data_IF_038979644512
#
_entry.id   IF_038979644512
#
_cell.length_a   1.000
_cell.length_b   1.000
_cell.length_c   1.000
_cell.angle_alpha   90.00
_cell.angle_beta   90.00
_cell.angle_gamma   90.00
#
_symmetry.space_group_name_H-M   'P 1'
#
loop_
_entity.id
_entity.type
_entity.pdbx_description
1 polymer ?
#
# COMPACT_ATOMS: atom_id res chain seq x y z
N UNK A 1 -19.60 -6.85 5.53
CA UNK A 1 -19.29 -5.93 6.92
C UNK A 1 -17.88 -5.16 6.62
N UNK A 2 -18.48 -3.76 6.81
CA UNK A 2 -17.06 -3.16 6.80
C UNK A 2 -16.16 -2.81 7.75
N UNK A 3 -14.48 -3.17 6.92
CA UNK A 3 -13.71 -3.25 8.12
C UNK A 3 -13.06 -1.74 8.19
N UNK A 4 -13.26 -1.40 9.50
CA UNK A 4 -12.50 -0.37 10.28
C UNK A 4 -11.37 0.22 10.09
N UNK A 5 -10.96 -0.65 9.37
CA UNK A 5 -9.09 -0.40 9.18
C UNK A 5 -9.10 0.18 7.89
N UNK A 6 -10.02 -1.02 6.67
CA UNK A 6 -9.97 -0.49 5.77
C UNK A 6 -10.75 1.15 5.56
N UNK A 7 -11.61 1.27 6.02
CA UNK A 7 -12.08 2.34 6.22
C UNK A 7 -11.11 3.80 6.62
N UNK A 8 -10.49 3.58 7.53
CA UNK A 8 -9.33 4.19 8.12
C UNK A 8 -8.05 4.55 7.03
N UNK A 9 -7.91 3.66 6.11
CA UNK A 9 -7.17 3.70 4.99
C UNK A 9 -7.50 4.81 4.08
N UNK A 10 -8.65 4.04 3.67
CA UNK A 10 -9.63 4.81 2.23
C UNK A 10 -9.86 6.37 3.04
N UNK A 11 -10.09 6.89 4.13
CA UNK A 11 -9.97 8.16 4.39
C UNK A 11 -8.31 8.95 4.61
N UNK A 12 -7.98 8.47 4.81
CA UNK A 12 -6.52 8.41 4.61
C UNK A 12 -5.80 9.01 2.98
N UNK A 13 -6.35 7.71 2.60
CA UNK A 13 -5.73 7.94 1.41
C UNK A 13 -5.89 9.21 0.68
N UNK A 14 -7.64 9.16 0.54
CA UNK A 14 -8.09 10.80 0.33
C UNK A 14 -7.76 12.19 0.68
N UNK A 15 -7.30 12.35 2.24
CA UNK A 15 -6.54 13.17 2.49
C UNK A 15 -5.35 13.76 2.22
N UNK A 16 -4.24 12.86 1.93
CA UNK A 16 -2.75 12.61 1.95
C UNK A 16 -2.68 12.79 0.23
N UNK A 17 -3.21 12.52 -0.54
CA UNK A 17 -3.39 12.24 -1.92
C UNK A 17 -4.19 13.02 -3.02
N UNK A 18 -5.65 13.43 -2.08
CA UNK A 18 -6.36 14.42 -3.46
C UNK A 18 -5.80 15.30 -3.97
N UNK A 19 -5.09 15.72 -3.47
CA UNK A 19 -4.24 16.95 -4.05
C UNK A 19 -3.34 16.46 -5.64
N UNK A 20 -2.48 15.04 -5.61
CA UNK A 20 -1.99 14.49 -6.20
C UNK A 20 -2.50 14.53 -7.89
N UNK A 21 -1.89 14.92 -8.68
CA UNK A 21 -2.43 14.69 -9.95
C UNK A 21 -2.67 13.51 -10.45
N UNK A 22 -3.60 12.96 -11.23
CA UNK A 22 -3.60 11.65 -11.67
C UNK A 22 -4.67 10.73 -10.53
N UNK A 23 -4.29 10.88 -9.18
CA UNK A 23 -5.18 10.16 -7.97
C UNK A 23 -6.58 10.42 -7.92
N UNK A 24 -6.91 9.10 -8.24
CA UNK A 24 -8.85 8.76 -7.71
C UNK A 24 -8.67 8.56 -6.51
N UNK A 25 -10.17 9.37 -5.39
CA UNK A 25 -10.14 8.84 -4.81
C UNK A 25 -10.84 7.70 -4.43
N UNK A 26 -10.83 7.07 -3.26
CA UNK A 26 -11.62 5.81 -2.50
C UNK A 26 -12.36 5.97 -1.98
N UNK A 27 -13.48 5.28 -2.02
CA UNK A 27 -14.91 5.16 -1.82
C UNK A 27 -14.77 5.12 -0.28
N UNK A 28 -15.00 5.70 0.88
CA UNK A 28 -15.21 5.57 2.27
C UNK A 28 -16.03 4.50 2.99
N UNK A 29 -15.84 3.48 2.52
CA UNK A 29 -17.01 2.50 2.88
C UNK A 29 -16.61 1.39 3.82
N UNK A 30 -15.28 1.22 4.07
CA UNK A 30 -14.80 0.27 5.18
C UNK A 30 -14.56 -1.24 4.13
N UNK A 31 -14.83 -1.33 2.73
CA UNK A 31 -14.49 -2.49 1.93
C UNK A 31 -13.76 -2.15 0.65
N UNK A 32 -13.16 -3.64 0.71
CA UNK A 32 -11.66 -3.52 -0.44
C UNK A 32 -12.29 -3.94 -1.50
N UNK A 33 -12.24 -2.90 -2.48
CA UNK A 33 -13.09 -2.69 -3.78
C UNK A 33 -11.55 -2.69 -4.58
N UNK A 34 -11.96 -2.39 -6.29
CA UNK A 34 -10.93 -2.36 -6.91
C UNK A 34 -10.64 -0.25 -6.69
N UNK A 35 -11.19 0.35 -6.41
CA UNK A 35 -10.68 2.07 -6.17
C UNK A 35 -9.92 2.12 -5.64
N UNK A 36 -10.05 1.08 -3.88
CA UNK A 36 -9.79 1.75 -2.76
C UNK A 36 -7.84 0.80 -3.16
N UNK A 37 -8.04 -0.28 -3.81
CA UNK A 37 -6.52 -1.02 -4.47
C UNK A 37 -5.98 0.00 -5.71
N UNK A 38 -7.18 0.93 -6.81
CA UNK A 38 -5.91 1.76 -7.19
C UNK A 38 -5.70 2.92 -6.43
N UNK A 39 -6.56 3.69 -5.55
CA UNK A 39 -6.14 4.56 -4.21
C UNK A 39 -4.41 4.36 -4.27
N UNK A 40 -4.79 3.23 -3.10
CA UNK A 40 -3.31 2.78 -2.51
C UNK A 40 -2.34 2.04 -3.87
N UNK A 41 -2.63 1.85 -5.16
CA UNK A 41 -1.07 1.69 -5.99
C UNK A 41 -1.11 3.47 -6.09
N UNK A 42 -1.89 4.10 -6.12
CA UNK A 42 -1.25 5.97 -6.91
C UNK A 42 -0.68 6.26 -5.77
N UNK A 43 -1.41 6.39 -4.58
CA UNK A 43 0.04 6.80 -3.41
C UNK A 43 0.99 6.14 -3.37
N UNK A 44 1.19 4.71 -3.51
CA UNK A 44 2.26 4.14 -3.71
C UNK A 44 3.61 4.70 -4.58
N UNK A 45 2.76 4.43 -5.78
CA UNK A 45 3.56 5.42 -7.08
C UNK A 45 4.34 6.70 -6.99
N UNK A 46 3.23 7.16 -5.94
CA UNK A 46 3.51 8.95 -5.90
C UNK A 46 4.75 8.61 -5.12
N UNK A 47 4.93 8.40 -4.00
CA UNK A 47 6.01 8.42 -2.95
C UNK A 47 6.84 7.42 -2.73
N UNK A 48 7.13 6.21 -3.93
CA UNK A 48 8.32 5.53 -4.87
C UNK A 48 8.97 6.63 -6.15
N UNK A 49 8.39 8.06 -6.36
CA UNK A 49 8.29 9.30 -7.15
C UNK A 49 8.37 8.89 -8.29
N UNK A 50 7.21 7.44 -8.87
CA UNK A 50 6.90 7.04 -10.31
C UNK A 50 5.81 8.25 -10.26
N UNK A 51 5.94 9.33 -11.83
CA UNK A 51 5.66 10.35 -12.69
C UNK A 51 4.20 9.50 -13.08
N UNK A 52 4.44 8.43 -13.71
CA UNK A 52 3.09 7.99 -14.34
C UNK A 52 2.45 7.00 -13.38
N UNK A 53 1.58 7.99 -12.59
CA UNK A 53 0.43 7.30 -11.49
C UNK A 53 -0.35 6.44 -12.52
N UNK A 54 -1.01 5.31 -12.57
CA UNK A 54 -1.47 4.51 -13.53
C UNK A 54 -2.31 3.19 -12.07
N UNK A 55 -3.40 2.66 -13.33
CA UNK A 55 -3.88 1.39 -12.15
C UNK A 55 -3.06 -0.11 -12.68
N UNK A 56 -1.99 0.13 -13.44
CA UNK A 56 -1.09 -0.95 -13.64
C UNK A 56 -0.33 -1.01 -12.32
N UNK A 57 0.06 -2.43 -12.52
CA UNK A 57 1.94 -2.73 -11.81
C UNK A 57 3.06 -3.29 -12.49
N UNK A 58 3.05 -2.34 -13.43
CA UNK A 58 4.53 -2.36 -14.42
C UNK A 58 5.74 -2.83 -14.26
N UNK A 59 6.59 -3.49 -14.40
CA UNK A 59 7.85 -3.71 -14.25
C UNK A 59 8.79 -1.84 -13.49
N UNK A 60 7.94 -0.78 -13.67
CA UNK A 60 8.65 0.38 -13.50
C UNK A 60 8.05 0.24 -11.88
N UNK A 61 6.96 -0.06 -11.46
CA UNK A 61 6.27 0.07 -10.30
C UNK A 61 7.22 -0.74 -9.40
N UNK A 62 6.98 -2.07 -10.17
CA UNK A 62 7.74 -3.38 -9.39
C UNK A 62 9.81 -3.21 -8.80
N UNK A 63 10.11 -2.13 -9.60
CA UNK A 63 11.51 -2.18 -9.65
C UNK A 63 11.65 -0.84 -8.59
N UNK A 64 10.82 -0.10 -8.76
CA UNK A 64 10.81 0.82 -7.81
C UNK A 64 10.39 0.75 -6.27
N UNK A 65 9.14 0.01 -6.42
CA UNK A 65 8.92 -0.68 -5.30
C UNK A 65 10.09 -1.58 -4.33
N UNK A 66 10.89 -2.72 -5.14
CA UNK A 66 11.93 -3.22 -4.82
C UNK A 66 12.99 -2.37 -3.96
N UNK A 67 13.54 -1.46 -4.76
CA UNK A 67 14.27 -0.93 -4.27
C UNK A 67 14.32 -0.05 -3.14
N UNK A 68 12.76 0.53 -2.73
CA UNK A 68 12.10 0.95 -1.60
C UNK A 68 12.14 -0.08 -0.28
N UNK A 69 12.09 -1.21 -1.32
CA UNK A 69 11.79 -2.25 0.10
C UNK A 69 13.08 -3.12 0.55
N UNK A 70 13.81 -2.66 0.26
CA UNK A 70 15.17 -2.80 0.26
C UNK A 70 15.35 -2.16 1.62
N UNK A 71 15.26 -1.30 1.75
CA UNK A 71 15.20 0.07 2.36
C UNK A 71 14.43 0.35 3.60
N UNK A 72 13.34 -0.73 3.58
CA UNK A 72 12.01 -0.54 4.36
C UNK A 72 12.51 -1.55 6.30
N UNK A 73 12.71 -1.12 6.96
CA UNK A 73 13.33 -1.94 7.93
C UNK A 73 12.56 -1.65 9.51
N UNK A 74 12.54 -2.55 10.51
CA UNK A 74 12.22 -2.04 11.24
C UNK A 74 12.74 -0.71 11.92
N UNK A 75 12.04 0.13 12.05
CA UNK A 75 11.95 1.53 12.63
C UNK A 75 11.90 2.56 11.38
N UNK A 76 11.64 1.74 10.16
CA UNK A 76 11.24 3.09 9.27
C UNK A 76 10.09 4.15 9.48
N UNK A 77 10.60 5.44 9.36
CA UNK A 77 9.14 6.24 9.56
C UNK A 77 9.18 6.70 8.37
N UNK A 78 7.77 6.74 7.65
CA UNK A 78 7.03 7.24 6.22
C UNK A 78 5.51 6.95 5.87
N UNK A 79 5.14 7.63 5.37
CA UNK A 79 3.93 7.04 4.62
C UNK A 79 3.68 6.20 3.61
N UNK A 80 5.01 5.53 3.52
CA UNK A 80 5.32 4.28 2.58
C UNK A 80 4.71 3.07 3.20
N UNK A 81 5.12 3.22 4.90
CA UNK A 81 4.85 2.33 5.93
C UNK A 81 3.76 2.15 6.14
N UNK A 82 2.88 3.35 6.09
CA UNK A 82 1.66 3.27 6.28
C UNK A 82 0.28 2.75 4.99
N UNK A 83 1.04 3.23 4.26
CA UNK A 83 0.57 2.59 2.93
C UNK A 83 0.38 1.31 2.70
N UNK A 84 1.56 0.55 2.93
CA UNK A 84 1.65 -1.12 3.29
C UNK A 84 1.11 -1.55 4.31
N UNK A 85 0.40 -1.11 5.25
CA UNK A 85 -0.13 -1.18 6.56
C UNK A 85 -1.52 -1.61 5.83
N UNK A 86 -1.90 -0.08 4.94
CA UNK A 86 -3.41 -0.70 4.16
C UNK A 86 -3.36 -1.31 3.44
N UNK A 87 -2.14 -1.80 2.72
CA UNK A 87 -2.65 -2.66 1.45
C UNK A 87 -2.41 -4.02 2.19
N UNK A 88 -2.02 -4.15 3.29
CA UNK A 88 -2.33 -5.61 4.08
C UNK A 88 -3.62 -5.54 4.63
N UNK A 89 -4.11 -4.43 4.99
CA UNK A 89 -5.69 -4.85 5.35
C UNK A 89 -6.80 -5.37 4.54
N UNK A 90 -6.39 -4.51 3.64
CA UNK A 90 -7.00 -4.33 2.12
C UNK A 90 -6.86 -6.23 1.90
N UNK A 91 -5.28 -6.73 2.26
CA UNK A 91 -5.43 -8.02 1.75
C UNK A 91 -6.44 -9.23 2.97
N UNK A 92 -6.51 -8.43 3.50
CA UNK A 92 -7.45 -8.97 4.79
C UNK A 92 -6.07 -9.97 5.66
N UNK A 93 -4.47 -9.34 5.58
CA UNK A 93 -3.43 -9.63 6.12
C UNK A 93 -3.57 -8.08 7.30
N UNK A 94 -3.23 -9.06 8.65
CA UNK A 94 -3.09 -7.88 9.73
C UNK A 94 -1.41 -7.45 9.97
N UNK A 95 -1.04 -6.33 9.56
CA UNK A 95 0.33 -5.95 10.16
C UNK A 95 0.90 -5.43 11.36
N UNK A 96 -0.29 -5.50 12.22
CA UNK A 96 -0.17 -5.06 13.43
C UNK A 96 -1.40 -4.66 14.13
N UNK A 97 -1.15 -4.12 15.55
CA UNK A 97 -2.76 -3.53 15.70
C UNK A 97 -2.82 -2.03 15.56
N UNK A 98 -1.89 -1.07 14.76
CA UNK A 98 -2.29 0.09 14.44
C UNK A 98 -1.66 0.82 13.36
N UNK A 99 -2.51 1.66 12.84
CA UNK A 99 -2.24 2.65 11.45
C UNK A 99 -1.45 3.59 11.56
N UNK A 100 -0.25 3.58 11.62
CA UNK A 100 0.82 4.36 11.59
C UNK A 100 1.81 4.23 10.53
N UNK A 101 2.46 5.61 10.72
CA UNK A 101 3.35 5.82 9.85
C UNK A 101 5.08 4.60 9.91
N UNK A 102 4.66 3.66 11.40
CA UNK A 102 5.80 3.21 11.85
C UNK A 102 6.06 1.34 11.36
N UNK A 103 7.04 1.19 10.45
CA UNK A 103 7.62 0.08 9.95
C UNK A 103 7.84 -0.95 11.58
N UNK A 104 7.08 -1.24 12.16
CA UNK A 104 7.55 -2.70 13.17
C UNK A 104 7.84 -3.85 12.77
N UNK A 105 7.88 -4.51 13.58
CA UNK A 105 8.29 -6.03 13.38
C UNK A 105 7.28 -6.99 12.68
N UNK A 106 6.06 -6.65 13.29
CA UNK A 106 4.55 -7.07 12.53
C UNK A 106 4.08 -6.97 11.14
N UNK A 107 4.29 -5.41 11.04
CA UNK A 107 4.59 -5.34 9.58
C UNK A 107 5.88 -5.69 8.65
N UNK A 108 6.85 -5.72 9.19
CA UNK A 108 7.56 -6.44 8.17
C UNK A 108 7.41 -7.67 8.46
N UNK A 109 7.04 -8.78 8.97
CA UNK A 109 6.38 -10.08 8.82
C UNK A 109 5.43 -10.43 8.09
N UNK A 110 4.49 -9.53 8.04
CA UNK A 110 3.55 -9.10 6.82
C UNK A 110 3.82 -9.18 5.75
N UNK A 111 4.88 -7.87 5.46
CA UNK A 111 5.70 -7.68 3.99
C UNK A 111 6.35 -9.01 3.98
N UNK A 112 7.41 -9.54 4.60
CA UNK A 112 7.57 -10.71 4.03
C UNK A 112 7.30 -11.91 3.62
N UNK A 113 5.95 -11.85 4.19
CA UNK A 113 5.28 -13.28 3.58
C UNK A 113 4.61 -12.48 2.32
N UNK A 114 4.78 -11.41 2.22
CA UNK A 114 3.87 -10.73 0.81
C UNK A 114 5.03 -10.74 -0.12
N UNK A 115 6.15 -10.45 -0.05
CA UNK A 115 7.49 -10.74 -0.85
C UNK A 115 7.07 -12.10 -1.11
N UNK A 116 7.12 -12.74 -0.27
CA UNK A 116 7.30 -14.67 -0.83
C UNK A 116 6.08 -14.90 -2.00
N UNK A 117 4.63 -14.16 -1.43
CA UNK A 117 3.41 -14.35 -2.39
C UNK A 117 3.82 -13.70 -4.11
N UNK A 118 4.51 -12.60 -4.32
CA UNK A 118 4.69 -11.71 -5.38
C UNK A 118 6.00 -12.30 -6.22
N UNK A 119 6.48 -13.04 -5.52
CA UNK A 119 7.78 -14.29 -6.42
C UNK A 119 6.66 -15.21 -7.04
N UNK A 120 5.70 -15.93 -6.53
CA UNK A 120 4.72 -16.30 -6.51
C UNK A 120 3.54 -15.96 -8.03
N UNK A 121 3.28 -14.70 -7.91
CA UNK A 121 2.50 -14.24 -8.77
C UNK A 121 3.40 -13.55 -10.15
N UNK A 122 4.66 -12.74 -9.66
CA UNK A 122 5.78 -12.88 -10.93
C UNK A 122 5.86 -14.52 -11.81
N UNK A 123 5.70 -15.23 -11.26
CA UNK A 123 5.70 -16.42 -11.89
C UNK A 123 4.82 -17.20 -12.67
N UNK A 124 3.28 -16.06 -12.83
CA UNK A 124 2.53 -16.73 -13.69
C UNK A 124 2.03 -15.53 -14.79
N UNK A 125 2.64 -14.81 -15.09
CA UNK A 125 2.80 -13.51 -16.38
C UNK A 125 3.98 -14.16 -17.17
#
# INVERSE_FOLDING_TARGET
>A
MADEAVLAVQKWLNKTYSGVSGFTTAPENGQTGWPTIYSLRMGLQHEIGISAIGEGFGDATKTALASVVGSLKPGYKGNIAQLIQGAFWCKGINPGSDFNQDFSDATEQAFKTLRGYYRKWCSYS
#
